data_IF_022251424396
#
_entry.id   IF_022251424396
#
_cell.length_a   1.000
_cell.length_b   1.000
_cell.length_c   1.000
_cell.angle_alpha   90.00
_cell.angle_beta   90.00
_cell.angle_gamma   90.00
#
_symmetry.space_group_name_H-M   'P 1'
#
loop_
_entity.id
_entity.type
_entity.pdbx_description
1 polymer ?
#
# COMPACT_ATOMS: atom_id res chain seq x y z
N UNK A 1 21.40 35.19 -26.12
CA UNK A 1 19.80 35.47 -26.32
C UNK A 1 19.50 34.66 -25.13
N UNK A 2 18.94 35.85 -24.04
CA UNK A 2 18.55 35.50 -23.22
C UNK A 2 17.18 35.75 -22.85
N UNK A 3 17.05 33.74 -21.92
CA UNK A 3 15.65 33.88 -21.85
C UNK A 3 15.20 34.56 -20.51
N UNK A 4 13.77 35.55 -20.72
CA UNK A 4 13.52 36.15 -19.37
C UNK A 4 13.01 35.02 -17.81
N UNK A 5 13.63 35.14 -17.14
CA UNK A 5 13.66 34.99 -15.92
C UNK A 5 11.85 34.49 -15.53
N UNK A 6 11.26 33.47 -15.18
CA UNK A 6 10.10 33.17 -14.72
C UNK A 6 9.56 34.08 -13.79
N UNK A 7 8.96 34.99 -13.99
CA UNK A 7 7.71 35.79 -12.85
C UNK A 7 6.91 35.00 -12.22
N UNK A 8 7.07 34.22 -11.13
CA UNK A 8 6.15 33.56 -10.51
C UNK A 8 5.22 34.58 -9.92
N UNK A 9 4.27 34.59 -10.32
CA UNK A 9 2.66 34.97 -10.33
C UNK A 9 2.33 35.17 -8.77
N UNK A 10 2.76 36.21 -8.23
CA UNK A 10 2.41 36.75 -6.74
C UNK A 10 0.85 36.97 -7.05
N UNK A 11 -0.23 35.91 -7.27
CA UNK A 11 -1.42 35.91 -6.81
C UNK A 11 -1.52 35.11 -5.32
N UNK A 12 -2.12 35.98 -4.52
CA UNK A 12 -2.24 35.49 -3.24
C UNK A 12 -3.30 34.42 -3.20
N UNK A 13 -2.81 33.54 -2.37
CA UNK A 13 -3.57 31.91 -1.88
C UNK A 13 -4.64 32.32 -1.57
N UNK A 14 -5.69 31.67 -1.87
CA UNK A 14 -7.32 32.12 -1.87
C UNK A 14 -7.23 31.00 -0.88
N UNK A 15 -8.99 31.54 -0.07
CA UNK A 15 -8.25 30.83 1.50
C UNK A 15 -8.94 29.86 1.73
N UNK A 16 -9.43 28.78 0.07
CA UNK A 16 -9.33 27.23 0.08
C UNK A 16 -8.28 27.03 -0.09
N UNK A 17 -7.16 27.62 -0.44
CA UNK A 17 -5.65 27.24 -0.75
C UNK A 17 -5.53 26.95 0.72
N UNK A 18 -5.56 28.09 1.67
CA UNK A 18 -4.97 28.33 3.01
C UNK A 18 -5.09 26.86 4.02
N UNK A 19 -6.73 26.67 3.83
CA UNK A 19 -7.24 25.43 4.56
C UNK A 19 -6.39 24.77 4.62
N UNK A 20 -6.35 24.04 2.89
CA UNK A 20 -6.27 22.87 2.31
C UNK A 20 -4.63 22.36 2.86
N UNK A 21 -3.96 23.52 3.15
CA UNK A 21 -2.68 23.64 3.46
C UNK A 21 -2.19 23.26 4.94
N UNK A 22 -3.32 24.19 5.53
CA UNK A 22 -3.17 24.06 7.17
C UNK A 22 -3.46 22.20 7.09
N UNK A 23 -4.68 21.82 6.93
CA UNK A 23 -5.26 20.57 6.76
C UNK A 23 -3.88 19.70 6.96
N UNK A 24 -3.65 19.42 5.35
CA UNK A 24 -2.32 18.30 5.24
C UNK A 24 -1.36 18.89 6.00
N UNK A 25 -0.94 20.19 6.42
CA UNK A 25 0.23 20.11 7.44
C UNK A 25 -0.44 19.26 9.01
N UNK A 26 -1.84 19.50 9.59
CA UNK A 26 -2.09 19.09 10.75
C UNK A 26 -1.95 17.56 10.63
N UNK A 27 -2.71 17.35 9.43
CA UNK A 27 -2.57 15.80 9.25
C UNK A 27 -1.49 14.98 9.08
N UNK A 28 -0.64 16.36 8.67
CA UNK A 28 1.12 14.76 8.47
C UNK A 28 1.41 14.64 10.30
N UNK A 29 0.92 16.02 10.87
CA UNK A 29 2.11 15.92 12.40
C UNK A 29 1.49 14.96 13.47
N UNK A 30 -0.75 14.87 12.93
CA UNK A 30 -1.26 13.81 13.61
C UNK A 30 -0.20 12.54 13.20
N UNK A 31 -0.14 12.02 11.66
CA UNK A 31 0.23 10.78 11.44
C UNK A 31 2.00 10.48 12.04
N UNK A 32 2.29 11.44 11.29
CA UNK A 32 4.01 11.51 12.57
C UNK A 32 3.93 11.04 13.58
N UNK A 33 2.80 11.82 14.91
CA UNK A 33 2.97 11.87 16.15
C UNK A 33 2.44 10.44 16.46
N UNK A 34 1.54 9.74 15.30
CA UNK A 34 1.28 8.12 15.54
C UNK A 34 2.00 7.14 15.01
N UNK A 35 3.13 7.15 14.62
CA UNK A 35 4.05 6.61 13.60
C UNK A 35 3.65 6.10 12.35
N UNK A 36 2.44 6.57 11.96
CA UNK A 36 2.26 6.28 10.84
C UNK A 36 0.94 4.67 10.98
N UNK A 37 0.94 4.76 12.37
CA UNK A 37 0.03 3.00 12.70
C UNK A 37 -1.09 3.60 12.90
N UNK A 38 -1.99 2.74 12.56
CA UNK A 38 -3.59 2.97 13.16
C UNK A 38 -4.67 1.67 12.68
N UNK A 39 -5.98 2.01 12.98
CA UNK A 39 -7.05 1.12 12.91
C UNK A 39 -7.28 0.87 11.64
N UNK A 40 -6.86 -0.45 11.06
CA UNK A 40 -8.16 -1.08 9.74
C UNK A 40 -9.44 -1.52 10.28
N UNK A 41 -10.83 -1.41 8.89
CA UNK A 41 -11.52 -1.67 9.62
C UNK A 41 -11.80 -3.65 9.38
N UNK A 42 -10.68 -3.87 9.02
CA UNK A 42 -10.88 -5.65 9.25
C UNK A 42 -9.67 -6.11 10.33
N UNK A 43 -9.04 -5.36 10.83
CA UNK A 43 -8.08 -5.58 12.08
C UNK A 43 -8.63 -6.30 13.04
N UNK A 44 -9.63 -6.72 12.96
CA UNK A 44 -10.18 -7.16 14.56
C UNK A 44 -9.62 -8.96 14.73
N UNK A 45 -9.46 -9.60 13.80
CA UNK A 45 -8.41 -10.88 14.07
C UNK A 45 -7.21 -10.49 14.72
N UNK A 46 -6.75 -9.39 14.61
CA UNK A 46 -5.61 -9.20 15.71
C UNK A 46 -5.52 -8.57 17.12
N UNK A 47 -6.53 -9.24 17.35
CA UNK A 47 -7.54 -9.45 18.62
C UNK A 47 -6.69 -10.14 19.56
N UNK A 48 -5.90 -9.53 20.73
CA UNK A 48 -5.01 -10.88 21.07
C UNK A 48 -6.00 -11.42 22.59
N UNK A 49 -7.58 -11.15 22.74
CA UNK A 49 -8.22 -11.42 23.19
C UNK A 49 -9.13 -12.62 22.92
N UNK A 50 -9.32 -12.83 21.28
CA UNK A 50 -10.09 -13.17 20.85
C UNK A 50 -8.79 -14.33 20.19
N UNK A 51 -7.71 -14.08 20.13
CA UNK A 51 -7.01 -15.04 19.96
C UNK A 51 -6.81 -16.41 20.72
N UNK A 52 -6.70 -16.14 22.04
CA UNK A 52 -6.59 -16.78 23.20
C UNK A 52 -7.90 -17.67 23.50
N UNK A 53 -9.04 -17.15 22.70
CA UNK A 53 -10.29 -18.41 22.64
C UNK A 53 -10.15 -19.37 21.74
N UNK A 54 -11.01 -20.50 22.35
CA UNK A 54 -11.14 -21.95 21.57
C UNK A 54 -11.56 -21.63 19.95
N UNK A 55 -12.53 -20.47 19.74
CA UNK A 55 -13.73 -20.30 18.79
C UNK A 55 -12.72 -19.11 17.87
N UNK A 56 -11.65 -18.80 18.21
CA UNK A 56 -10.76 -18.12 17.31
C UNK A 56 -10.34 -19.17 15.89
N UNK A 57 -10.51 -20.47 15.87
CA UNK A 57 -10.45 -21.26 15.13
C UNK A 57 -11.36 -21.42 14.16
N UNK A 58 -13.06 -20.69 14.46
CA UNK A 58 -13.64 -21.20 13.73
C UNK A 58 -13.80 -19.81 12.59
N UNK A 59 -14.64 -20.23 12.00
CA UNK A 59 -14.88 -19.16 10.31
C UNK A 59 -15.65 -18.45 10.42
N UNK A 60 -16.71 -18.92 11.48
CA UNK A 60 -17.64 -17.78 11.48
C UNK A 60 -17.37 -17.14 12.61
N UNK A 61 -16.80 -17.65 13.65
CA UNK A 61 -16.74 -16.47 14.82
C UNK A 61 -16.00 -15.78 14.32
N UNK A 62 -14.92 -15.66 13.87
CA UNK A 62 -13.78 -14.77 12.53
C UNK A 62 -14.57 -13.64 12.37
N UNK A 63 -15.68 -14.24 11.46
CA UNK A 63 -16.45 -13.44 10.15
C UNK A 63 -17.47 -12.92 11.63
N UNK A 64 -18.04 -13.31 12.18
CA UNK A 64 -18.91 -12.17 13.41
C UNK A 64 -17.64 -11.59 13.93
N UNK A 65 -16.83 -11.76 14.61
CA UNK A 65 -16.14 -10.43 15.05
C UNK A 65 -15.66 -9.83 14.16
N UNK A 66 -15.21 -9.52 12.85
CA UNK A 66 -14.67 -8.39 11.96
C UNK A 66 -16.32 -7.79 11.59
N UNK A 67 -17.51 -8.24 11.28
CA UNK A 67 -18.42 -7.60 11.29
C UNK A 67 -18.81 -6.79 12.08
N UNK A 68 -18.67 -7.23 13.29
CA UNK A 68 -19.21 -6.36 14.34
C UNK A 68 -17.75 -5.35 14.90
N UNK A 69 -17.16 -4.88 14.68
CA UNK A 69 -16.27 -4.66 14.75
C UNK A 69 -15.74 -3.48 13.70
N UNK A 70 -16.29 -3.80 12.79
CA UNK A 70 -16.29 -3.17 11.69
C UNK A 70 -17.61 -1.92 11.43
N UNK A 71 -18.59 -2.31 12.42
CA UNK A 71 -19.78 -1.53 12.32
C UNK A 71 -20.35 -0.76 13.34
N UNK A 72 -19.70 -1.39 14.42
CA UNK A 72 -20.07 -1.11 15.80
C UNK A 72 -19.92 0.80 15.54
N UNK A 73 -20.51 1.45 16.48
CA UNK A 73 -19.90 2.75 16.27
C UNK A 73 -19.39 3.16 17.29
N UNK A 74 -18.60 2.15 18.40
CA UNK A 74 -17.65 2.41 19.51
C UNK A 74 -16.62 1.49 19.08
N UNK A 75 -15.46 2.37 19.36
CA UNK A 75 -14.16 1.55 19.22
C UNK A 75 -13.81 0.90 20.10
N UNK A 76 -14.52 -0.77 19.88
CA UNK A 76 -13.84 -1.64 21.03
C UNK A 76 -12.51 -2.30 21.07
N UNK A 77 -11.67 -2.06 19.76
CA UNK A 77 -10.37 -2.03 19.97
C UNK A 77 -9.06 -2.49 21.20
N UNK A 78 -9.39 -1.21 22.24
CA UNK A 78 -9.02 -1.17 23.06
C UNK A 78 -9.51 -2.27 24.20
N UNK A 79 -10.35 -2.93 24.28
CA UNK A 79 -11.16 -3.67 24.92
C UNK A 79 -10.43 -4.99 24.61
N UNK A 80 -10.64 -5.45 23.26
CA UNK A 80 -10.37 -6.35 22.36
C UNK A 80 -8.53 -6.58 22.53
N UNK A 81 -8.06 -5.47 23.15
CA UNK A 81 -6.56 -5.27 22.71
C UNK A 81 -5.79 -5.93 21.46
N UNK A 82 -6.98 -4.90 20.40
CA UNK A 82 -6.23 -4.55 19.26
C UNK A 82 -5.11 -3.44 19.33
N UNK A 83 -4.19 -3.59 18.78
CA UNK A 83 -3.34 -2.74 19.43
C UNK A 83 -3.28 -1.82 17.46
N UNK A 84 -3.27 0.02 17.13
CA UNK A 84 -3.06 0.42 16.12
C UNK A 84 -1.54 -0.34 15.16
N UNK A 85 -1.35 -0.76 14.01
CA UNK A 85 0.04 -1.15 13.83
C UNK A 85 0.00 -0.36 12.00
N UNK A 86 0.81 -1.02 11.71
CA UNK A 86 1.53 -0.55 10.06
C UNK A 86 0.78 -1.26 9.15
N UNK A 87 0.03 -0.82 8.46
CA UNK A 87 0.11 -2.00 7.05
C UNK A 87 0.97 -1.18 5.96
N UNK A 88 1.35 -2.34 4.93
CA UNK A 88 2.15 -1.96 4.19
C UNK A 88 2.02 -0.71 3.13
N UNK A 89 0.15 -1.02 2.76
CA UNK A 89 -0.41 -0.53 2.01
C UNK A 89 -0.58 1.16 2.76
N UNK A 90 -1.05 1.09 3.90
CA UNK A 90 -0.97 2.87 4.49
C UNK A 90 0.31 3.16 4.60
N UNK A 91 1.13 2.39 4.78
CA UNK A 91 2.54 3.19 4.77
C UNK A 91 2.85 3.57 3.25
N UNK A 92 2.92 2.74 2.00
CA UNK A 92 3.03 3.24 0.95
C UNK A 92 2.25 4.26 0.11
N UNK A 93 1.07 4.46 0.89
CA UNK A 93 0.45 5.54 0.60
C UNK A 93 0.81 7.53 1.02
N UNK A 94 1.09 6.94 2.64
CA UNK A 94 2.24 7.94 3.31
C UNK A 94 3.14 8.62 2.55
N UNK A 95 3.76 7.71 2.06
CA UNK A 95 5.24 7.65 1.48
C UNK A 95 5.10 8.49 0.45
N UNK A 96 4.06 7.84 -0.81
CA UNK A 96 3.96 9.26 -1.69
C UNK A 96 2.90 10.29 -1.74
N UNK A 97 2.45 10.41 -0.64
CA UNK A 97 1.68 11.74 -0.69
C UNK A 97 2.63 12.70 0.37
N UNK A 98 3.65 11.98 1.27
CA UNK A 98 4.87 12.70 1.55
C UNK A 98 5.93 13.52 0.29
N UNK A 99 6.21 12.45 -0.51
CA UNK A 99 6.83 13.25 -1.52
C UNK A 99 6.34 14.10 -2.47
N UNK A 100 4.88 13.89 -2.81
CA UNK A 100 4.05 14.81 -3.40
C UNK A 100 4.01 16.69 -2.69
N UNK A 101 3.88 16.39 -1.42
CA UNK A 101 3.73 17.53 -0.43
C UNK A 101 5.50 17.83 -0.21
N UNK A 102 6.58 17.62 -0.13
CA UNK A 102 7.98 18.13 -0.48
C UNK A 102 7.87 18.58 -1.43
N UNK A 103 7.38 17.71 -2.96
CA UNK A 103 7.70 18.13 -4.19
C UNK A 103 7.36 20.16 -4.32
N UNK A 104 6.04 19.99 -4.06
CA UNK A 104 5.64 21.66 -3.71
C UNK A 104 5.62 22.70 -3.05
N UNK A 105 6.69 22.29 -2.06
CA UNK A 105 7.31 22.82 -0.76
C UNK A 105 6.49 22.63 -0.02
N UNK A 106 5.30 22.18 0.55
CA UNK A 106 4.37 22.41 1.83
C UNK A 106 4.69 21.49 3.00
N UNK A 107 6.34 20.58 2.80
CA UNK A 107 6.58 20.40 4.23
C UNK A 107 8.29 19.78 3.55
N UNK A 108 8.85 19.60 4.35
CA UNK A 108 10.04 18.79 4.44
C UNK A 108 9.86 17.54 4.92
N UNK A 109 10.19 16.41 4.29
CA UNK A 109 9.72 14.87 4.95
C UNK A 109 10.86 14.18 4.64
N UNK A 110 12.03 14.59 3.96
CA UNK A 110 12.64 13.61 3.35
C UNK A 110 13.53 12.41 3.76
N UNK A 111 13.51 12.30 5.37
CA UNK A 111 14.09 11.58 6.40
C UNK A 111 12.08 10.79 7.24
N UNK A 112 11.68 11.07 6.99
CA UNK A 112 10.34 10.40 7.59
C UNK A 112 10.06 9.51 6.19
N UNK A 113 10.10 9.59 4.68
CA UNK A 113 10.10 9.38 3.50
C UNK A 113 10.63 8.00 3.43
N UNK A 114 12.13 8.32 4.00
CA UNK A 114 13.37 7.39 3.98
C UNK A 114 13.07 6.01 5.09
N UNK A 115 12.33 6.44 6.01
CA UNK A 115 11.97 5.88 7.19
C UNK A 115 11.11 4.94 6.71
N UNK A 116 9.49 5.84 6.35
CA UNK A 116 8.43 4.87 6.04
C UNK A 116 8.84 4.10 4.91
N UNK A 117 9.87 4.29 3.57
CA UNK A 117 10.23 2.96 2.66
C UNK A 117 11.35 1.86 3.14
N UNK A 118 11.93 2.21 4.46
CA UNK A 118 12.50 1.21 5.69
C UNK A 118 11.92 0.41 5.67
N UNK A 119 11.21 0.98 6.66
CA UNK A 119 9.56 -0.25 7.48
C UNK A 119 9.08 -0.56 6.68
N UNK A 120 8.57 -0.35 5.23
CA UNK A 120 7.41 -0.99 4.23
C UNK A 120 8.79 -2.29 3.92
N UNK A 121 9.84 -2.26 3.50
CA UNK A 121 10.78 -3.26 3.16
C UNK A 121 10.96 -4.26 4.38
N UNK A 122 11.03 -3.89 5.66
CA UNK A 122 10.78 -4.85 6.70
C UNK A 122 9.76 -5.30 6.91
N UNK A 123 8.34 -4.99 6.34
CA UNK A 123 7.29 -5.66 6.35
C UNK A 123 7.13 -6.79 4.88
N UNK A 124 7.82 -7.12 4.40
CA UNK A 124 7.80 -7.59 3.56
C UNK A 124 6.82 -8.77 3.62
N UNK A 125 6.59 -9.55 3.05
CA UNK A 125 5.69 -11.17 3.32
C UNK A 125 6.47 -12.14 3.56
N UNK A 126 6.68 -12.33 4.57
CA UNK A 126 7.66 -13.42 4.79
C UNK A 126 7.86 -14.96 3.99
N UNK A 127 9.02 -15.79 3.58
CA UNK A 127 9.11 -17.05 2.84
C UNK A 127 9.06 -16.53 1.51
N UNK A 128 9.01 -15.53 0.92
CA UNK A 128 9.00 -15.12 -0.83
C UNK A 128 10.01 -14.66 -1.24
N UNK A 129 10.53 -15.17 -2.58
CA UNK A 129 11.84 -14.94 -3.45
C UNK A 129 11.59 -13.59 -3.59
N UNK A 130 10.54 -13.11 -3.87
CA UNK A 130 10.23 -11.29 -4.64
C UNK A 130 9.59 -10.68 -3.32
N UNK A 131 10.32 -9.74 -3.32
CA UNK A 131 9.60 -8.56 -2.73
C UNK A 131 8.07 -8.38 -3.38
N UNK A 132 7.18 -8.66 -2.01
CA UNK A 132 5.56 -8.44 -2.37
C UNK A 132 5.26 -8.23 -0.39
N UNK A 133 3.91 -7.77 -0.59
CA UNK A 133 3.45 -7.68 0.30
C UNK A 133 1.77 -7.43 0.65
N UNK A 134 1.34 -8.37 1.86
CA UNK A 134 0.08 -8.23 2.49
C UNK A 134 -0.30 -7.20 3.26
N UNK A 135 -1.74 -7.45 3.88
CA UNK A 135 -2.67 -6.28 5.11
C UNK A 135 -2.03 -7.38 6.03
N UNK A 136 -1.97 -6.49 7.26
CA UNK A 136 -1.07 -6.53 8.89
C UNK A 136 -2.59 -7.01 9.29
N UNK A 137 -3.06 -7.88 8.63
CA UNK A 137 -4.09 -8.55 9.81
C UNK A 137 -4.47 -10.29 9.09
N UNK A 138 -5.14 -10.66 9.71
CA UNK A 138 -5.92 -11.71 9.11
C UNK A 138 -7.07 -11.74 8.72
N UNK A 139 -7.36 -12.61 7.26
CA UNK A 139 -8.19 -11.50 6.40
C UNK A 139 -9.18 -13.67 6.35
N UNK A 140 -10.44 -13.42 7.12
CA UNK A 140 -11.22 -14.36 7.07
C UNK A 140 -12.43 -13.71 6.01
N UNK A 141 -12.57 -14.52 4.47
CA UNK A 141 -13.67 -14.17 3.87
C UNK A 141 -14.74 -15.24 4.09
N UNK A 142 -15.92 -15.23 3.28
CA UNK A 142 -17.07 -16.52 3.15
C UNK A 142 -16.17 -17.57 2.90
N UNK A 143 -15.17 -17.31 2.16
CA UNK A 143 -15.19 -18.76 0.96
C UNK A 143 -13.58 -18.77 1.53
N UNK A 144 -12.60 -18.44 1.63
CA UNK A 144 -10.76 -18.37 2.03
C UNK A 144 -10.97 -17.70 3.69
N UNK A 145 -9.65 -18.06 3.79
CA UNK A 145 -8.37 -17.62 4.53
C UNK A 145 -7.27 -17.09 4.49
N UNK A 146 -6.95 -15.71 5.00
CA UNK A 146 -5.49 -15.23 4.31
C UNK A 146 -4.65 -15.09 5.70
N UNK A 147 -3.57 -15.58 6.04
CA UNK A 147 -2.97 -15.31 6.75
C UNK A 147 -2.34 -13.75 6.63
N UNK A 148 -2.51 -12.90 7.84
CA UNK A 148 -1.40 -11.70 7.96
C UNK A 148 0.03 -12.10 7.59
N UNK A 149 0.16 -10.95 6.80
CA UNK A 149 1.02 -11.02 5.25
C UNK A 149 0.95 -11.89 4.29
N UNK A 150 -0.36 -12.66 4.11
CA UNK A 150 -0.27 -12.90 3.03
C UNK A 150 -0.16 -11.98 1.85
N UNK A 151 0.78 -12.61 0.99
CA UNK A 151 1.04 -11.11 -0.55
C UNK A 151 -0.25 -11.36 -1.34
N UNK A 152 -0.50 -9.95 -1.93
CA UNK A 152 -1.56 -9.70 -2.45
C UNK A 152 -1.09 -8.50 -3.42
N UNK A 153 -1.65 -8.73 -4.59
CA UNK A 153 -1.73 -7.46 -5.86
C UNK A 153 -1.57 -6.39 -5.49
N UNK A 154 -2.83 -5.81 -4.71
CA UNK A 154 -2.74 -4.57 -4.32
C UNK A 154 -2.05 -4.29 -2.93
N UNK A 155 -1.42 -4.83 -2.10
CA UNK A 155 -0.37 -4.34 -1.61
C UNK A 155 0.74 -3.83 -1.95
N UNK A 156 1.45 -4.83 -3.00
CA UNK A 156 2.47 -5.21 -3.77
C UNK A 156 2.58 -4.13 -4.51
N UNK A 157 1.13 -3.90 -5.24
CA UNK A 157 1.18 -2.58 -6.29
C UNK A 157 1.53 -1.21 -5.98
N UNK A 158 0.68 -0.88 -4.42
CA UNK A 158 0.81 0.32 -4.08
C UNK A 158 2.28 0.74 -3.44
N UNK A 159 2.70 -0.53 -2.70
CA UNK A 159 4.39 -0.97 -2.12
C UNK A 159 5.45 -0.36 -3.22
N UNK A 160 5.05 -1.14 -4.61
CA UNK A 160 6.04 -0.94 -6.18
C UNK A 160 5.89 0.61 -6.45
N UNK A 161 4.74 1.22 -6.52
CA UNK A 161 4.54 2.77 -6.87
C UNK A 161 5.58 2.87 -5.62
N UNK A 162 4.97 3.21 -4.44
CA UNK A 162 5.93 4.15 -3.49
C UNK A 162 7.29 3.89 -3.99
N UNK A 163 8.22 2.94 -4.07
CA UNK A 163 9.36 2.75 -4.35
C UNK A 163 10.12 3.45 -5.37
N UNK A 164 9.24 2.89 -6.92
CA UNK A 164 9.30 4.36 -7.75
C UNK A 164 9.21 5.48 -7.76
N UNK A 165 8.24 5.99 -6.89
CA UNK A 165 8.21 7.54 -6.66
C UNK A 165 9.72 7.71 -5.48
N UNK A 166 10.01 6.98 -4.48
CA UNK A 166 11.22 7.00 -4.14
C UNK A 166 12.47 7.12 -4.72
N UNK A 167 12.58 5.80 -5.67
CA UNK A 167 13.83 5.97 -6.68
C UNK A 167 14.06 7.32 -7.26
N UNK A 168 12.62 8.33 -7.80
CA UNK A 168 13.29 8.90 -8.76
C UNK A 168 13.32 9.99 -7.92
N UNK A 169 13.19 10.37 -6.80
CA UNK A 169 13.25 11.20 -5.80
C UNK A 169 14.70 11.79 -5.16
N UNK A 170 15.26 10.44 -4.85
CA UNK A 170 15.93 10.04 -3.84
C UNK A 170 17.39 9.75 -4.95
N UNK A 171 17.57 9.14 -6.18
CA UNK A 171 17.88 8.45 -7.13
C UNK A 171 18.83 6.92 -6.14
N UNK A 172 18.03 6.44 -5.05
CA UNK A 172 18.62 5.76 -4.99
C UNK A 172 18.47 3.60 -5.31
N UNK A 173 19.16 3.34 -5.37
CA UNK A 173 19.14 2.03 -6.57
C UNK A 173 18.28 0.98 -5.56
N UNK A 174 18.66 1.20 -4.54
CA UNK A 174 18.30 -0.20 -3.42
C UNK A 174 16.29 -0.06 -3.78
N UNK A 175 15.42 1.30 -3.83
CA UNK A 175 14.54 1.39 -4.20
C UNK A 175 14.09 0.82 -5.62
N UNK A 176 14.55 1.08 -6.93
CA UNK A 176 14.69 0.13 -8.13
C UNK A 176 14.68 -0.89 -7.88
N UNK A 177 15.31 -1.76 -7.18
CA UNK A 177 15.67 -3.15 -7.40
C UNK A 177 14.58 -3.76 -5.93
N UNK A 178 13.73 -3.07 -5.18
CA UNK A 178 12.67 -3.96 -4.73
C UNK A 178 11.44 -3.50 -5.55
N UNK A 179 11.36 -2.48 -6.32
CA UNK A 179 9.93 -2.02 -7.03
C UNK A 179 10.33 -3.03 -8.50
N UNK A 180 11.44 -3.20 -8.88
CA UNK A 180 11.40 -4.46 -10.05
C UNK A 180 11.30 -5.79 -9.08
N UNK A 181 11.73 -6.72 -8.05
CA UNK A 181 11.39 -7.38 -7.55
C UNK A 181 10.11 -7.02 -7.07
N UNK A 182 8.97 -6.22 -6.45
CA UNK A 182 7.86 -6.50 -6.97
C UNK A 182 6.77 -6.53 -8.38
N UNK A 183 7.35 -6.16 -9.33
CA UNK A 183 7.05 -6.37 -10.67
C UNK A 183 7.42 -7.65 -10.86
N UNK A 184 8.48 -8.54 -10.48
CA UNK A 184 8.44 -9.68 -10.52
C UNK A 184 7.64 -10.99 -9.77
N UNK A 185 7.17 -10.50 -8.89
CA UNK A 185 5.64 -10.97 -8.10
C UNK A 185 4.99 -11.06 -8.78
N UNK A 186 4.21 -9.68 -9.17
CA UNK A 186 3.31 -9.67 -9.65
C UNK A 186 3.56 -10.74 -11.49
N UNK A 187 3.73 -10.92 -12.17
CA UNK A 187 4.54 -11.66 -13.11
C UNK A 187 4.66 -13.02 -13.57
N UNK A 188 5.20 -13.25 -12.08
CA UNK A 188 5.90 -14.69 -11.66
C UNK A 188 5.14 -15.08 -11.05
N UNK A 189 5.32 -14.31 -9.53
CA UNK A 189 4.20 -15.05 -8.44
C UNK A 189 2.37 -15.44 -7.73
N UNK A 190 1.76 -14.53 -9.15
CA UNK A 190 0.37 -14.60 -9.30
C UNK A 190 0.12 -15.74 -10.14
N UNK A 191 -1.13 -15.90 -10.19
CA UNK A 191 -1.40 -17.36 -11.11
C UNK A 191 -1.88 -16.37 -12.00
N UNK A 192 -1.93 -16.31 -13.60
CA UNK A 192 -2.99 -15.66 -14.47
C UNK A 192 -3.96 -16.73 -15.20
N UNK A 193 -4.73 -16.20 -15.56
CA UNK A 193 -6.24 -16.51 -15.99
C UNK A 193 -5.88 -15.47 -17.88
N UNK A 194 -6.16 -16.40 -18.72
CA UNK A 194 -6.02 -16.56 -20.17
C UNK A 194 -7.42 -15.94 -20.72
N UNK A 195 -7.79 -14.92 -20.98
CA UNK A 195 -9.16 -14.85 -21.89
C UNK A 195 -9.19 -14.56 -23.32
N UNK A 196 -9.24 -15.63 -24.36
CA UNK A 196 -8.77 -16.22 -25.49
C UNK A 196 -7.31 -15.45 -26.10
N UNK A 197 -6.60 -14.97 -26.92
CA UNK A 197 -5.73 -15.01 -27.11
C UNK A 197 -4.65 -13.69 -26.41
N UNK A 198 -5.20 -12.29 -26.09
CA UNK A 198 -4.63 -11.66 -25.43
C UNK A 198 -5.12 -10.94 -24.25
N UNK A 199 -6.00 -11.36 -23.80
CA UNK A 199 -6.47 -10.87 -22.89
C UNK A 199 -5.99 -11.73 -21.90
N UNK A 200 -5.13 -11.46 -20.26
CA UNK A 200 -5.34 -11.85 -19.35
C UNK A 200 -5.87 -10.82 -18.12
N UNK A 201 -5.90 -11.90 -17.08
CA UNK A 201 -6.18 -11.50 -15.38
C UNK A 201 -5.14 -11.64 -14.52
N UNK A 202 -4.17 -11.21 -13.58
CA UNK A 202 -3.49 -11.88 -12.75
C UNK A 202 -4.88 -12.20 -11.44
N UNK A 203 -4.86 -13.20 -10.76
CA UNK A 203 -5.11 -13.38 -9.23
C UNK A 203 -5.09 -12.35 -8.34
N UNK A 204 -6.01 -12.29 -7.39
CA UNK A 204 -5.56 -11.43 -6.46
C UNK A 204 -4.67 -11.66 -5.30
N UNK A 205 -4.56 -12.98 -5.20
CA UNK A 205 -3.04 -13.80 -4.47
C UNK A 205 -2.36 -15.12 -5.27
N UNK A 206 -1.55 -15.41 -4.65
CA UNK A 206 -1.09 -16.75 -5.01
C UNK A 206 -1.85 -17.86 -4.73
N UNK A 207 -2.72 -17.82 -3.94
CA UNK A 207 -3.28 -18.50 -3.35
C UNK A 207 -4.65 -18.88 -3.84
N UNK A 208 -5.06 -18.08 -5.26
CA UNK A 208 -6.31 -17.83 -5.88
C UNK A 208 -6.29 -17.65 -7.22
N UNK A 209 -7.59 -17.76 -7.92
CA UNK A 209 -7.89 -17.84 -9.35
C UNK A 209 -8.73 -16.61 -9.44
N UNK A 210 -8.78 -15.70 -8.25
CA UNK A 210 -9.79 -14.52 -8.13
C UNK A 210 -9.54 -13.97 -9.20
N UNK A 211 -10.54 -13.46 -10.55
CA UNK A 211 -10.45 -11.77 -11.03
C UNK A 211 -10.95 -10.75 -10.72
N UNK A 212 -10.31 -10.25 -9.87
CA UNK A 212 -10.76 -9.09 -9.32
C UNK A 212 -10.35 -7.57 -10.07
N UNK A 213 -10.97 -7.23 -11.10
CA UNK A 213 -10.60 -6.51 -12.33
C UNK A 213 -10.20 -4.99 -11.58
N UNK A 214 -10.28 -4.73 -10.76
CA UNK A 214 -9.81 -3.41 -10.36
C UNK A 214 -8.42 -3.44 -9.94
N UNK A 215 -8.31 -4.55 -9.23
CA UNK A 215 -6.67 -4.82 -8.37
C UNK A 215 -5.65 -5.38 -9.97
N UNK A 216 -6.70 -5.86 -10.89
CA UNK A 216 -5.76 -6.24 -12.13
C UNK A 216 -5.35 -5.12 -13.27
N UNK A 217 -6.05 -4.48 -12.87
CA UNK A 217 -5.91 -2.84 -13.56
C UNK A 217 -4.77 -2.03 -12.85
N UNK A 218 -4.85 -1.76 -11.21
CA UNK A 218 -3.74 -1.46 -10.51
C UNK A 218 -2.42 -1.63 -10.97
N UNK A 219 -2.31 -3.55 -10.92
CA UNK A 219 -1.02 -4.22 -10.96
C UNK A 219 -0.67 -3.89 -12.98
N UNK A 220 -1.72 -3.64 -14.04
CA UNK A 220 -1.20 -3.60 -15.19
C UNK A 220 -0.50 -1.95 -15.14
N UNK A 221 -0.89 -0.93 -14.28
CA UNK A 221 -0.69 0.36 -14.57
C UNK A 221 0.80 0.44 -13.97
N UNK A 222 1.14 -0.62 -12.86
CA UNK A 222 2.18 -0.50 -12.04
C UNK A 222 3.57 -1.10 -13.19
N UNK A 223 3.19 -2.04 -13.52
CA UNK A 223 4.45 -3.17 -14.59
C UNK A 223 4.79 -1.97 -16.05
N UNK A 224 3.27 -1.22 -16.65
CA UNK A 224 3.26 -0.26 -17.44
C UNK A 224 4.75 0.80 -16.80
N UNK A 225 4.18 1.37 -15.83
CA UNK A 225 5.39 2.30 -14.98
C UNK A 225 6.84 1.93 -14.85
N UNK A 226 7.04 0.57 -14.73
CA UNK A 226 7.85 -0.30 -14.15
C UNK A 226 9.05 -0.62 -15.33
N UNK A 227 8.19 -0.65 -17.08
CA UNK A 227 8.57 -0.49 -18.01
C UNK A 227 9.65 0.73 -18.30
N UNK A 228 8.79 1.83 -18.19
CA UNK A 228 9.74 3.28 -18.14
C UNK A 228 11.04 2.93 -17.82
N UNK A 229 11.13 2.81 -16.47
CA UNK A 229 12.98 2.51 -16.05
C UNK A 229 13.68 0.88 -16.35
N UNK A 230 12.93 -0.09 -16.82
CA UNK A 230 13.81 -0.90 -17.00
C UNK A 230 13.88 -1.31 -18.27
N UNK A 231 12.85 -1.29 -19.06
CA UNK A 231 12.79 -1.32 -20.56
C UNK A 231 12.52 -2.68 -21.20
N UNK A 232 12.07 -3.34 -20.16
CA UNK A 232 11.48 -5.04 -20.43
C UNK A 232 10.25 -5.06 -20.63
N UNK A 233 10.35 -4.99 -21.95
CA UNK A 233 9.10 -5.40 -23.13
C UNK A 233 8.12 -6.63 -22.39
N UNK A 234 8.76 -7.27 -22.11
CA UNK A 234 7.38 -8.39 -20.90
C UNK A 234 6.72 -7.60 -20.32
N UNK A 235 7.24 -6.71 -19.58
CA UNK A 235 6.24 -6.32 -18.08
C UNK A 235 5.40 -4.88 -18.93
N UNK A 236 5.53 -4.27 -20.38
CA UNK A 236 4.62 -3.26 -21.15
C UNK A 236 3.13 -4.57 -21.70
N UNK A 237 4.15 -5.66 -22.39
CA UNK A 237 3.03 -6.62 -23.12
C UNK A 237 1.79 -6.97 -22.29
N UNK A 238 2.17 -6.99 -20.98
CA UNK A 238 1.54 -7.86 -19.29
C UNK A 238 0.66 -6.54 -18.80
N UNK A 239 1.25 -5.28 -19.14
CA UNK A 239 0.06 -4.33 -18.79
C UNK A 239 -0.96 -3.96 -19.77
#
# INVERSE_FOLDING_TARGET
MNLPAQQTSKLGKTPITELLEETAIKLFAYCNSHKWAGYDPFDGLNSRVFAALPFSKISLARLILTQVMKRMPVNARKLLLVSPSENPKGLAVFASALMALSEIGLIRADDQIRNLISRIGALRSPQRTHFCWGYNFDWQSRKFFLPKFAPNIICTTFVGNALLDAYYQFEDDSYLEMAISAGEFIVNGLNVTKFGNDEICFSYTPYDHGQVHNANLLGAAYLARLYTVTEDEKLLKLA
#
